data_IF_322536450674
#
_entry.id   IF_322536450674
#
_cell.length_a   1.000
_cell.length_b   1.000
_cell.length_c   1.000
_cell.angle_alpha   90.00
_cell.angle_beta   90.00
_cell.angle_gamma   90.00
#
_symmetry.space_group_name_H-M   'P 1'
#
loop_
_entity.id
_entity.type
_entity.pdbx_description
1 polymer ?
#
# COMPACT_ATOMS: atom_id res chain seq x y z
N UNK A 1 -19.96 4.34 30.27
CA UNK A 1 -18.18 4.31 29.99
C UNK A 1 -17.38 3.55 29.04
N UNK A 2 -17.32 3.51 28.09
CA UNK A 2 -16.83 2.46 27.02
C UNK A 2 -16.04 1.95 27.57
N UNK A 3 -15.75 0.30 27.88
CA UNK A 3 -14.90 -0.70 28.23
C UNK A 3 -13.49 -0.10 27.54
N UNK A 4 -12.50 -0.01 27.56
CA UNK A 4 -11.44 0.05 26.68
C UNK A 4 -10.67 -0.96 27.15
N UNK A 5 -10.51 -1.86 25.44
CA UNK A 5 -9.39 -2.60 25.45
C UNK A 5 -8.05 -2.60 26.15
N UNK A 6 -7.50 -3.30 26.68
CA UNK A 6 -6.28 -3.38 26.77
C UNK A 6 -5.24 -4.72 26.79
N UNK A 7 -4.04 -3.99 26.83
CA UNK A 7 -3.11 -5.51 26.55
C UNK A 7 -2.70 -6.13 27.68
N UNK A 8 -2.03 -7.53 28.07
CA UNK A 8 -1.26 -8.30 28.84
C UNK A 8 -0.68 -7.34 29.89
N UNK A 9 -0.12 -5.99 29.40
CA UNK A 9 0.67 -5.35 30.18
C UNK A 9 -0.44 -4.10 30.62
N UNK A 10 -1.94 -3.86 30.61
CA UNK A 10 -2.52 -3.02 30.94
C UNK A 10 -2.46 -1.51 30.31
N UNK A 11 -1.62 -2.11 28.85
CA UNK A 11 -1.47 -0.39 27.78
C UNK A 11 -2.81 -0.53 27.16
N UNK A 12 -3.57 0.62 26.90
CA UNK A 12 -4.79 0.51 26.28
C UNK A 12 -4.26 0.42 24.77
N UNK A 13 -5.41 -0.53 24.08
CA UNK A 13 -5.50 -0.53 22.53
C UNK A 13 -6.29 0.39 21.92
N UNK A 14 -6.04 0.50 20.73
CA UNK A 14 -6.36 1.66 19.85
C UNK A 14 -7.73 0.92 18.94
N UNK A 15 -8.75 1.78 18.73
CA UNK A 15 -9.27 1.21 17.74
C UNK A 15 -8.77 0.56 16.91
N UNK A 16 -9.32 -1.17 16.25
CA UNK A 16 -8.50 -2.09 15.42
C UNK A 16 -7.34 -2.77 16.06
N UNK A 17 -6.99 -2.42 17.20
CA UNK A 17 -5.88 -3.45 17.92
C UNK A 17 -6.42 -3.72 18.57
N UNK A 18 -5.32 -5.27 18.42
CA UNK A 18 -5.73 -6.44 19.51
C UNK A 18 -4.55 -7.02 19.96
N UNK A 19 -4.57 -7.75 20.96
CA UNK A 19 -4.03 -8.30 21.57
C UNK A 19 -3.91 -10.42 21.24
N UNK A 20 -3.25 -10.85 20.72
CA UNK A 20 -3.52 -12.75 19.95
C UNK A 20 -3.34 -13.37 21.91
N UNK A 21 -3.52 -14.47 21.59
CA UNK A 21 -3.10 -15.23 22.71
C UNK A 21 -1.80 -15.88 22.52
N UNK A 22 -0.73 -15.70 21.74
CA UNK A 22 0.57 -16.03 21.29
C UNK A 22 1.23 -14.91 21.77
N UNK A 23 0.21 -13.71 22.48
CA UNK A 23 1.55 -12.16 22.44
C UNK A 23 1.68 -11.34 22.01
N UNK A 24 1.46 -11.73 20.39
CA UNK A 24 1.37 -11.04 19.37
C UNK A 24 0.00 -9.93 19.26
N UNK A 25 0.56 -9.01 18.45
CA UNK A 25 -0.90 -7.78 18.44
C UNK A 25 -1.30 -8.12 16.94
N UNK A 26 -2.47 -7.69 16.70
CA UNK A 26 -2.79 -7.22 15.26
C UNK A 26 -3.78 -6.64 15.38
N UNK A 27 -3.63 -5.28 14.19
CA UNK A 27 -4.47 -4.66 13.86
C UNK A 27 -5.62 -4.81 12.54
N UNK A 28 -6.76 -4.45 12.84
CA UNK A 28 -7.49 -4.78 11.88
C UNK A 28 -8.23 -3.58 11.33
N UNK A 29 -8.22 -3.57 9.70
CA UNK A 29 -8.63 -2.11 8.88
C UNK A 29 -9.42 -2.33 7.74
N UNK A 30 -9.68 -1.51 7.33
CA UNK A 30 -10.14 -1.46 5.57
C UNK A 30 -9.73 -0.83 5.02
N UNK A 31 -9.10 -1.82 3.65
CA UNK A 31 -8.52 -1.46 2.87
C UNK A 31 -9.34 -0.24 1.48
N UNK A 32 -8.88 0.08 0.70
CA UNK A 32 -9.62 1.01 -0.20
C UNK A 32 -10.74 0.29 -0.80
N UNK A 33 -10.55 -0.82 -0.78
CA UNK A 33 -11.63 -1.79 -1.53
C UNK A 33 -12.77 -2.41 -0.54
N UNK A 34 -12.87 -1.98 0.55
CA UNK A 34 -13.61 -2.64 1.36
C UNK A 34 -13.48 -3.70 1.85
N UNK A 35 -12.47 -4.45 1.76
CA UNK A 35 -11.86 -5.67 2.31
C UNK A 35 -11.48 -5.43 3.67
N UNK A 36 -11.22 -6.19 4.84
CA UNK A 36 -10.90 -6.44 6.25
C UNK A 36 -9.57 -7.18 5.52
N UNK A 37 -8.77 -6.49 6.69
CA UNK A 37 -7.00 -6.92 5.81
C UNK A 37 -6.20 -6.90 7.71
N UNK A 38 -5.83 -7.84 7.84
CA UNK A 38 -4.88 -7.84 9.79
C UNK A 38 -3.70 -7.69 9.16
N UNK A 39 -3.07 -6.96 9.92
CA UNK A 39 -1.38 -6.74 10.01
C UNK A 39 -0.82 -7.26 11.58
N UNK A 40 -0.10 -7.86 11.80
CA UNK A 40 0.43 -8.30 12.75
C UNK A 40 2.35 -7.97 13.20
N UNK A 41 2.33 -7.91 14.37
CA UNK A 41 3.54 -7.79 15.00
C UNK A 41 3.77 -8.19 16.60
N UNK A 42 5.27 -8.53 16.86
CA UNK A 42 5.45 -8.80 18.11
C UNK A 42 5.28 -7.63 19.11
N UNK A 43 5.90 -6.17 18.74
CA UNK A 43 5.99 -5.34 19.46
C UNK A 43 4.78 -4.35 19.17
N UNK A 44 4.29 -3.58 20.28
CA UNK A 44 3.23 -2.74 20.49
C UNK A 44 3.62 -1.31 19.91
N UNK A 45 4.93 -0.98 20.55
CA UNK A 45 5.65 0.28 20.47
C UNK A 45 6.94 0.34 20.00
N UNK A 46 7.80 1.01 18.89
CA UNK A 46 9.19 0.74 19.20
C UNK A 46 10.13 0.52 19.96
N UNK A 47 9.61 0.98 21.28
CA UNK A 47 10.39 0.39 22.13
C UNK A 47 10.63 -0.36 22.93
N UNK A 48 9.73 -1.42 22.59
CA UNK A 48 9.19 -2.77 23.44
C UNK A 48 10.14 -3.53 22.67
N UNK A 49 10.61 -4.69 23.36
CA UNK A 49 11.63 -5.67 22.83
C UNK A 49 11.13 -6.86 22.16
N UNK A 50 11.42 -7.15 21.26
CA UNK A 50 11.16 -8.60 20.37
C UNK A 50 10.96 -10.00 21.51
N UNK A 51 10.49 -10.60 21.32
CA UNK A 51 10.66 -11.96 22.69
C UNK A 51 11.72 -12.84 21.43
N UNK A 52 12.45 -13.55 22.62
CA UNK A 52 13.40 -13.98 22.40
C UNK A 52 13.39 -15.55 21.56
N UNK A 53 14.13 -15.47 20.34
CA UNK A 53 14.18 -16.43 19.02
C UNK A 53 12.60 -16.06 17.96
N UNK A 54 12.58 -14.60 18.10
CA UNK A 54 11.69 -14.19 16.88
C UNK A 54 12.60 -13.28 16.23
N UNK A 55 12.04 -12.98 14.98
CA UNK A 55 12.61 -12.21 14.11
C UNK A 55 12.24 -10.79 14.12
N UNK A 56 12.77 -9.85 14.80
CA UNK A 56 12.53 -8.16 14.94
C UNK A 56 12.21 -7.99 13.64
N UNK A 57 11.03 -6.88 14.07
CA UNK A 57 9.77 -6.62 13.04
C UNK A 57 9.65 -5.40 13.82
N UNK A 58 9.27 -4.29 12.54
CA UNK A 58 8.54 -3.07 12.87
C UNK A 58 7.38 -2.59 14.15
N UNK A 59 7.17 -1.98 14.63
CA UNK A 59 6.37 -2.09 15.79
C UNK A 59 4.37 -2.17 14.68
N UNK A 60 3.97 -2.71 15.90
CA UNK A 60 2.40 -2.40 14.93
C UNK A 60 1.98 -1.20 14.48
N UNK A 61 2.06 0.13 16.04
CA UNK A 61 1.89 1.26 15.25
C UNK A 61 2.67 2.35 14.45
N UNK A 62 3.91 1.75 13.86
CA UNK A 62 4.53 1.84 12.95
C UNK A 62 3.96 1.51 11.64
N UNK A 63 3.60 0.45 11.67
CA UNK A 63 3.08 -0.25 10.90
C UNK A 63 1.33 0.31 10.30
N UNK A 64 0.78 0.65 11.47
CA UNK A 64 -0.60 1.59 11.35
C UNK A 64 -0.34 2.45 10.51
N UNK A 65 0.80 3.09 11.01
CA UNK A 65 1.09 4.94 10.38
C UNK A 65 1.33 4.88 8.79
N UNK A 66 2.29 3.84 8.61
CA UNK A 66 2.59 3.62 6.83
C UNK A 66 0.79 2.87 6.22
N UNK A 67 0.21 2.17 7.08
CA UNK A 67 -1.07 1.96 6.26
C UNK A 67 -1.87 3.23 6.38
N UNK A 68 -2.21 3.57 7.40
CA UNK A 68 -2.84 5.35 7.69
C UNK A 68 -2.25 6.31 6.49
N UNK A 69 -1.09 6.86 6.38
CA UNK A 69 -0.44 7.13 5.05
C UNK A 69 -1.22 6.59 3.85
N UNK A 70 -1.10 5.06 3.61
CA UNK A 70 -1.19 5.17 2.44
C UNK A 70 -2.79 5.11 1.57
N UNK A 71 -3.17 4.82 3.19
CA UNK A 71 -5.05 5.27 2.97
C UNK A 71 -5.32 6.64 2.52
N UNK A 72 -4.89 7.15 2.94
CA UNK A 72 -5.03 8.65 3.16
C UNK A 72 -4.62 9.02 1.70
N UNK A 73 -3.39 8.64 0.96
CA UNK A 73 -2.89 8.76 -0.25
C UNK A 73 -3.90 8.00 -1.26
N UNK A 74 -4.55 7.26 -0.91
CA UNK A 74 -5.97 6.72 -1.78
C UNK A 74 -4.84 5.17 -2.30
N UNK A 75 -3.76 4.86 -2.22
CA UNK A 75 -2.77 3.98 -2.25
C UNK A 75 -3.54 2.53 -1.86
N UNK A 76 -3.29 1.33 -2.23
CA UNK A 76 -3.24 0.08 -2.33
C UNK A 76 -2.62 -0.78 -1.13
N UNK A 77 -2.85 -0.93 -0.21
CA UNK A 77 -2.12 -1.34 1.52
C UNK A 77 -1.95 -2.77 0.99
N UNK A 78 -2.59 -3.83 0.21
CA UNK A 78 -2.55 -4.99 0.24
C UNK A 78 -1.35 -5.30 -1.51
N UNK A 79 -2.30 -4.68 -2.27
CA UNK A 79 -0.95 -4.89 -3.68
C UNK A 79 0.13 -4.32 -4.03
N UNK A 80 0.19 -3.18 -3.31
CA UNK A 80 1.49 -2.45 -2.79
C UNK A 80 1.97 -1.30 -3.96
N UNK A 81 2.03 -1.67 -5.00
CA UNK A 81 2.10 -0.91 -5.96
C UNK A 81 1.60 -0.86 -7.57
N UNK A 82 0.75 0.16 -7.59
CA UNK A 82 -0.20 1.21 -8.86
C UNK A 82 1.08 0.23 -10.04
N UNK A 83 0.36 -0.44 -10.94
CA UNK A 83 1.18 -0.32 -12.40
C UNK A 83 1.36 0.99 -13.22
N UNK A 84 2.53 0.67 -13.86
CA UNK A 84 2.89 2.28 -14.85
C UNK A 84 1.52 2.47 -15.67
N UNK A 85 0.69 1.07 -16.70
CA UNK A 85 -0.41 1.09 -16.87
C UNK A 85 -2.04 1.89 -15.84
N UNK A 86 -1.78 1.37 -15.17
CA UNK A 86 -3.10 1.56 -13.75
C UNK A 86 -2.82 3.23 -13.68
N UNK A 87 -1.20 3.66 -13.53
CA UNK A 87 -1.03 5.35 -13.34
C UNK A 87 -1.62 6.01 -14.14
N UNK A 88 -1.51 5.40 -15.78
CA UNK A 88 -1.73 6.05 -16.82
C UNK A 88 -3.14 6.12 -16.90
N UNK A 89 -3.50 5.15 -16.70
CA UNK A 89 -5.15 5.09 -16.80
C UNK A 89 -5.74 6.27 -15.40
N UNK A 90 -5.72 6.07 -14.41
CA UNK A 90 -6.25 7.18 -13.83
C UNK A 90 -5.89 8.12 -13.92
N UNK A 91 -4.53 8.81 -14.48
CA UNK A 91 -4.21 10.17 -14.72
C UNK A 91 -5.11 10.54 -16.04
N UNK A 92 -5.16 9.69 -17.10
CA UNK A 92 -6.42 10.07 -17.99
C UNK A 92 -7.73 9.97 -18.02
N UNK A 93 -8.76 9.41 -16.78
CA UNK A 93 -9.45 9.54 -16.00
C UNK A 93 -9.85 11.19 -15.81
N UNK A 94 -8.69 11.36 -14.77
CA UNK A 94 -8.72 12.97 -14.34
C UNK A 94 -8.38 13.80 -15.01
N UNK A 95 -7.95 13.73 -15.95
CA UNK A 95 -7.71 14.70 -17.29
C UNK A 95 -8.95 13.70 -18.29
N UNK A 96 -10.07 14.16 -18.17
CA UNK A 96 -10.42 13.79 -19.33
C UNK A 96 -11.19 14.33 -20.32
N UNK A 97 -10.91 16.00 -20.37
CA UNK A 97 -11.72 16.83 -20.79
C UNK A 97 -10.88 17.25 -21.97
N UNK A 98 -10.23 16.74 -22.85
CA UNK A 98 -9.55 16.70 -23.95
C UNK A 98 -9.89 16.71 -25.73
N UNK A 99 -9.24 16.65 -26.50
CA UNK A 99 -9.60 16.49 -27.64
C UNK A 99 -9.91 15.57 -28.34
N UNK A 100 -10.48 15.10 -29.65
CA UNK A 100 -10.57 13.51 -30.17
C UNK A 100 -9.04 12.62 -30.27
N UNK A 101 -8.43 14.25 -31.15
CA UNK A 101 -6.65 13.65 -31.21
C UNK A 101 -6.09 13.25 -30.23
N UNK A 102 -6.25 14.37 -29.06
CA UNK A 102 -5.41 13.55 -27.96
C UNK A 102 -6.07 12.09 -27.12
N UNK A 103 -7.52 12.29 -27.41
CA UNK A 103 -7.57 10.66 -26.64
C UNK A 103 -6.94 9.88 -27.88
N UNK A 104 -7.36 9.98 -28.45
CA UNK A 104 -6.49 8.59 -30.21
C UNK A 104 -5.16 8.39 -29.56
N UNK A 105 -4.30 9.85 -29.27
CA UNK A 105 -2.86 9.68 -28.65
C UNK A 105 -2.80 8.95 -27.70
N UNK A 106 -3.63 8.86 -26.44
CA UNK A 106 -3.40 7.85 -25.16
C UNK A 106 -3.91 6.38 -25.46
N UNK A 107 -4.82 6.69 -26.01
CA UNK A 107 -5.38 5.12 -26.67
C UNK A 107 -4.02 4.48 -26.93
N UNK A 108 -2.92 5.07 -27.84
CA UNK A 108 -2.52 4.67 -28.68
C UNK A 108 -1.06 4.22 -27.84
N UNK A 109 -1.09 5.27 -26.89
CA UNK A 109 0.14 5.17 -25.31
C UNK A 109 -0.08 3.84 -25.09
N UNK A 110 -1.57 4.12 -24.32
CA UNK A 110 -1.72 2.55 -23.55
C UNK A 110 -1.60 1.27 -24.05
N UNK A 111 -2.44 1.21 -25.30
CA UNK A 111 -1.66 0.18 -26.52
C UNK A 111 -0.06 -0.20 -26.22
N UNK A 112 1.22 0.44 -25.86
CA UNK A 112 2.28 0.43 -26.19
C UNK A 112 2.98 0.10 -24.99
N UNK A 113 2.18 0.24 -23.43
CA UNK A 113 2.71 0.47 -22.60
C UNK A 113 1.87 -1.14 -22.34
N UNK A 114 0.90 -1.82 -22.64
CA UNK A 114 0.23 -2.67 -21.89
C UNK A 114 1.17 -3.91 -23.03
N UNK A 115 1.62 -3.55 -24.21
CA UNK A 115 2.19 -4.53 -24.81
C UNK A 115 3.73 -4.97 -24.03
N UNK A 116 4.06 -3.89 -23.10
CA UNK A 116 5.67 -4.04 -22.64
C UNK A 116 5.30 -4.42 -21.17
N UNK A 117 6.82 -5.41 -21.31
CA UNK A 117 7.08 -5.00 -19.75
C UNK A 117 6.52 -4.09 -18.73
N UNK A 118 6.92 -2.68 -18.84
CA UNK A 118 6.67 -1.62 -18.52
C UNK A 118 5.91 -1.43 -17.73
N UNK A 119 4.95 -1.48 -18.33
CA UNK A 119 2.94 -1.23 -18.72
C UNK A 119 2.83 -2.30 -17.17
N UNK A 120 3.47 -3.36 -17.03
CA UNK A 120 2.84 -4.47 -15.82
C UNK A 120 4.01 -3.85 -14.92
N UNK A 121 4.42 -2.97 -15.01
CA UNK A 121 6.01 -2.53 -13.56
C UNK A 121 5.26 -1.93 -12.60
N UNK A 122 5.31 -2.33 -11.56
CA UNK A 122 5.44 -1.35 -10.33
C UNK A 122 5.90 0.04 -10.82
N UNK A 123 5.52 0.90 -10.07
CA UNK A 123 5.78 2.30 -10.19
C UNK A 123 7.18 2.34 -9.58
N UNK A 124 7.07 2.21 -8.45
CA UNK A 124 8.43 2.19 -7.57
C UNK A 124 9.89 1.19 -7.53
N UNK A 125 9.07 0.66 -8.95
CA UNK A 125 10.43 -0.31 -8.92
C UNK A 125 10.94 0.13 -10.82
N UNK A 126 10.46 1.10 -10.67
CA UNK A 126 10.79 1.76 -12.43
C UNK A 126 12.02 2.60 -12.25
N UNK A 127 12.93 2.32 -13.07
CA UNK A 127 14.08 3.23 -12.93
C UNK A 127 14.46 4.09 -14.05
N UNK A 128 14.82 5.20 -14.10
CA UNK A 128 15.43 5.92 -15.17
C UNK A 128 15.82 5.45 -16.33
N UNK A 129 16.52 4.22 -15.76
CA UNK A 129 17.26 3.17 -17.25
C UNK A 129 16.11 2.90 -18.02
N UNK A 130 15.04 2.04 -17.44
CA UNK A 130 14.28 1.09 -17.88
C UNK A 130 13.09 2.13 -18.66
N UNK A 131 12.98 3.33 -18.12
CA UNK A 131 12.19 4.07 -18.98
C UNK A 131 13.08 4.85 -20.01
N UNK A 132 14.43 4.92 -20.16
CA UNK A 132 15.63 5.32 -21.25
C UNK A 132 15.08 3.68 -22.68
N UNK A 133 15.30 2.63 -22.12
CA UNK A 133 15.55 1.71 -22.41
C UNK A 133 13.92 1.37 -23.49
N UNK A 134 13.07 1.60 -22.84
CA UNK A 134 11.79 1.54 -23.33
C UNK A 134 11.54 2.40 -24.91
N UNK A 135 12.09 3.41 -24.15
CA UNK A 135 12.08 4.61 -25.20
C UNK A 135 12.89 4.88 -26.43
N UNK A 136 13.66 3.27 -26.36
CA UNK A 136 14.42 2.91 -27.55
C UNK A 136 13.62 2.05 -28.36
N UNK A 137 12.80 1.10 -27.62
CA UNK A 137 12.08 0.21 -28.01
C UNK A 137 10.87 0.37 -28.90
N UNK A 138 10.13 2.21 -28.47
CA UNK A 138 8.96 2.34 -28.89
C UNK A 138 9.10 2.78 -30.44
#
# INVERSE_FOLDING_TARGET
MSEKRRDNRNRILRSGESQRKDGRYAYKYTDTFGKVQFVYAWKLVPTDKTPAGKRDDISLREKEKEIQKDLDDGIDTIGKKMTVCELYAKQNRHRGNVRHNTTKGRERLMKLLEADKLGSCPIDSVKLSDAKEWALRM
#
